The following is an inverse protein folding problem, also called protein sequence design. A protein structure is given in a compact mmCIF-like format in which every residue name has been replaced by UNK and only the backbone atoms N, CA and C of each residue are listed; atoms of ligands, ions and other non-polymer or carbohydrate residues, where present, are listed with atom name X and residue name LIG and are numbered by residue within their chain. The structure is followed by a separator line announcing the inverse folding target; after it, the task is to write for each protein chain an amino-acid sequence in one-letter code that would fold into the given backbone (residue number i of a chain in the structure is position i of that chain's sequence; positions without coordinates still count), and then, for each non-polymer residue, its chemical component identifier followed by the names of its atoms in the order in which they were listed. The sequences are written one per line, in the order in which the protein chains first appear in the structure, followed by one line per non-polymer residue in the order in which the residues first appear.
data_IF_143355439601
#
_entry.id   IF_143355439601
#
_cell.length_a   1.000
_cell.length_b   1.000
_cell.length_c   1.000
_cell.angle_alpha   90.00
_cell.angle_beta   90.00
_cell.angle_gamma   90.00
#
_symmetry.space_group_name_H-M   'P 1'
#
loop_
_entity.id
_entity.type
_entity.pdbx_description
1 polymer ?
#
# COMPACT_ATOMS: atom_id res chain seq x y z
N UNK A 1 4.54 5.01 -24.97
CA UNK A 1 5.52 3.92 -24.05
C UNK A 1 6.57 4.91 -23.71
N UNK A 2 7.21 5.52 -24.57
CA UNK A 2 8.47 6.30 -23.74
C UNK A 2 8.12 7.25 -22.85
N UNK A 3 6.91 7.68 -22.82
CA UNK A 3 6.57 8.65 -21.86
C UNK A 3 7.14 8.48 -20.64
N UNK A 4 6.45 7.27 -20.26
CA UNK A 4 6.43 6.53 -18.69
C UNK A 4 7.44 6.29 -18.27
N UNK A 5 8.83 5.60 -19.20
CA UNK A 5 9.97 5.31 -19.16
C UNK A 5 10.51 6.39 -18.25
N UNK A 6 10.32 7.65 -19.56
CA UNK A 6 11.12 8.87 -19.04
C UNK A 6 10.05 9.88 -17.62
N UNK A 7 9.29 9.55 -16.88
CA UNK A 7 8.49 10.10 -16.33
C UNK A 7 9.29 9.17 -14.79
N UNK A 8 9.29 7.58 -14.96
CA UNK A 8 10.17 6.54 -14.15
C UNK A 8 11.55 6.96 -13.91
N UNK A 9 12.33 7.57 -15.13
CA UNK A 9 13.59 7.97 -14.94
C UNK A 9 13.61 9.21 -13.84
N UNK A 10 12.65 10.09 -14.19
CA UNK A 10 13.18 11.52 -13.58
C UNK A 10 12.74 11.69 -12.43
N UNK A 11 11.54 10.52 -11.64
CA UNK A 11 11.37 9.94 -10.34
C UNK A 11 12.03 9.71 -10.13
N UNK A 12 13.09 8.77 -10.68
CA UNK A 12 14.26 8.18 -9.78
C UNK A 12 15.42 8.73 -10.11
N UNK A 13 15.72 9.91 -10.36
CA UNK A 13 16.68 11.13 -10.57
C UNK A 13 16.65 11.98 -9.52
N UNK A 14 15.27 11.67 -8.91
CA UNK A 14 14.59 13.10 -8.32
C UNK A 14 14.50 12.37 -6.45
N UNK A 15 14.10 10.86 -6.38
CA UNK A 15 14.07 10.18 -5.42
C UNK A 15 14.96 9.56 -5.28
N UNK A 16 15.56 9.37 -3.69
CA UNK A 16 16.60 8.37 -3.23
C UNK A 16 16.32 6.92 -3.42
N UNK A 17 17.69 6.38 -4.60
CA UNK A 17 17.55 5.24 -4.46
C UNK A 17 16.68 4.27 -3.95
N UNK A 18 17.22 4.35 -2.71
CA UNK A 18 16.34 3.47 -1.61
C UNK A 18 14.62 3.67 -1.42
N UNK A 19 14.59 4.63 -1.06
CA UNK A 19 13.27 4.85 -1.09
C UNK A 19 12.44 4.57 -2.30
N UNK A 20 12.68 4.41 -3.58
CA UNK A 20 12.17 3.77 -4.78
C UNK A 20 12.09 2.14 -4.68
N UNK A 21 13.08 2.01 -4.63
CA UNK A 21 13.15 0.35 -4.03
C UNK A 21 12.09 0.05 -3.10
N UNK A 22 12.11 0.93 -2.13
CA UNK A 22 11.15 0.36 -0.90
C UNK A 22 9.63 0.80 -1.37
N UNK A 23 9.70 1.61 -2.04
CA UNK A 23 8.12 1.87 -2.78
C UNK A 23 7.53 0.40 -3.46
N UNK A 24 8.81 -0.10 -4.82
CA UNK A 24 8.71 -0.95 -5.27
C UNK A 24 8.44 -1.77 -4.59
N UNK A 25 8.87 -2.55 -3.31
CA UNK A 25 8.82 -3.73 -2.58
C UNK A 25 7.28 -3.77 -2.10
N UNK A 26 7.26 -2.68 -1.26
CA UNK A 26 5.48 -2.17 -0.77
C UNK A 26 4.95 -2.49 -1.59
N UNK A 27 4.49 -1.77 -2.93
CA UNK A 27 3.51 -2.45 -3.83
C UNK A 27 3.18 -3.52 -4.38
N UNK A 28 4.86 -4.05 -4.57
CA UNK A 28 4.84 -5.37 -4.72
C UNK A 28 3.91 -6.43 -3.65
N UNK A 29 4.62 -6.25 -2.68
CA UNK A 29 3.57 -6.65 -1.27
C UNK A 29 2.13 -6.73 -1.29
N UNK A 30 1.71 -5.22 -1.76
CA UNK A 30 0.38 -5.26 -1.62
C UNK A 30 -0.54 -5.78 -2.74
N UNK A 31 0.46 -5.61 -3.60
CA UNK A 31 -0.68 -6.47 -4.84
C UNK A 31 -0.64 -8.23 -4.76
N UNK A 32 0.30 -9.02 -3.77
CA UNK A 32 0.52 -10.12 -3.27
C UNK A 32 -0.80 -10.07 -2.32
N UNK A 33 -1.16 -8.95 -1.13
CA UNK A 33 -2.24 -9.73 -0.41
C UNK A 33 -3.35 -9.14 -0.97
N UNK A 34 -3.49 -8.23 -2.49
CA UNK A 34 -4.70 -7.91 -2.92
C UNK A 34 -4.99 -9.56 -3.26
N UNK A 35 -3.58 -10.47 -4.36
CA UNK A 35 -3.93 -11.28 -5.29
C UNK A 35 -4.97 -12.83 -4.21
N UNK A 36 -3.82 -12.30 -2.67
CA UNK A 36 -4.67 -13.54 -1.87
C UNK A 36 -6.22 -13.29 -0.85
N UNK A 37 -6.14 -12.01 -0.96
CA UNK A 37 -7.79 -11.35 -0.36
C UNK A 37 -8.96 -11.69 -1.96
N UNK A 38 -8.43 -11.49 -3.05
CA UNK A 38 -9.15 -12.06 -4.41
C UNK A 38 -9.61 -13.49 -4.21
N UNK A 39 -8.57 -13.81 -3.80
CA UNK A 39 -8.83 -15.82 -3.98
C UNK A 39 -9.56 -15.96 -2.89
N UNK A 40 -9.11 -15.84 -1.63
CA UNK A 40 -9.66 -16.46 -0.51
C UNK A 40 -11.33 -15.47 -0.67
N UNK A 41 -11.46 -14.62 -1.24
CA UNK A 41 -13.01 -14.31 -1.26
C UNK A 41 -13.80 -14.91 -2.13
N UNK A 42 -13.12 -15.24 -3.70
CA UNK A 42 -13.75 -16.33 -4.42
C UNK A 42 -13.75 -17.46 -4.15
N UNK A 43 -12.73 -18.28 -3.45
CA UNK A 43 -13.33 -19.48 -2.48
C UNK A 43 -14.27 -19.52 -1.39
N UNK A 44 -14.16 -18.46 -0.83
CA UNK A 44 -15.55 -18.33 0.08
C UNK A 44 -16.88 -18.27 -0.54
N UNK A 45 -16.57 -17.52 -1.99
CA UNK A 45 -18.14 -17.47 -2.08
C UNK A 45 -18.48 -19.18 -3.40
N UNK A 46 -17.21 -20.04 -3.59
CA UNK A 46 -17.18 -20.46 -4.41
C UNK A 46 -17.56 -21.79 -3.48
N UNK A 47 -17.56 -21.98 -2.18
CA UNK A 47 -16.98 -22.96 -1.64
C UNK A 47 -17.31 -22.51 -0.02
N UNK A 48 -18.93 -23.53 0.48
CA UNK A 48 -18.96 -22.80 1.94
C UNK A 48 -18.51 -23.58 3.10
N UNK A 49 -17.13 -23.57 2.26
CA UNK A 49 -15.72 -24.28 3.05
C UNK A 49 -15.13 -23.21 4.60
N UNK A 50 -15.78 -22.57 5.15
CA UNK A 50 -14.99 -21.71 6.14
C UNK A 50 -14.04 -21.77 6.58
N UNK A 51 -12.46 -22.60 6.14
CA UNK A 51 -11.36 -23.01 6.73
C UNK A 51 -10.25 -21.94 6.58
N UNK A 52 -10.54 -21.10 5.52
CA UNK A 52 -9.20 -19.87 5.63
C UNK A 52 -9.51 -18.76 6.60
N UNK A 53 -8.77 -19.35 7.92
CA UNK A 53 -8.89 -18.41 9.07
C UNK A 53 -8.73 -17.31 9.41
N UNK A 54 -7.61 -16.84 8.84
CA UNK A 54 -7.81 -15.22 9.20
C UNK A 54 -8.06 -13.94 7.78
N UNK A 55 -9.04 -13.67 7.03
CA UNK A 55 -9.59 -12.78 5.61
C UNK A 55 -9.02 -11.95 6.64
N UNK A 56 -9.33 -11.02 7.87
CA UNK A 56 -8.82 -9.78 8.64
C UNK A 56 -7.71 -9.07 8.87
N UNK A 57 -6.87 -10.04 8.84
CA UNK A 57 -5.42 -10.35 8.66
C UNK A 57 -4.64 -9.94 7.40
N UNK A 58 -5.39 -10.68 6.25
CA UNK A 58 -4.89 -10.28 5.31
C UNK A 58 -5.11 -9.46 4.72
N UNK A 59 -6.47 -8.37 4.52
CA UNK A 59 -6.87 -7.32 4.28
C UNK A 59 -6.18 -6.19 5.77
N UNK A 60 -5.89 -6.07 6.74
CA UNK A 60 -4.72 -5.47 7.44
C UNK A 60 -3.51 -5.52 7.24
N UNK A 61 -3.09 -6.78 6.37
CA UNK A 61 -1.39 -6.35 5.59
C UNK A 61 -2.08 -5.34 4.29
N UNK A 62 -2.75 -5.60 3.14
CA UNK A 62 -3.17 -4.62 2.25
C UNK A 62 -2.76 -3.57 2.98
N UNK A 63 -4.27 -3.17 3.85
CA UNK A 63 -4.34 -1.33 3.84
C UNK A 63 -2.82 -0.72 4.50
N UNK A 64 -2.36 -1.68 5.37
CA UNK A 64 -0.68 -1.65 6.08
C UNK A 64 0.17 -1.10 5.49
N UNK A 65 0.71 -2.20 4.34
CA UNK A 65 1.62 -1.66 3.31
C UNK A 65 1.30 -0.43 2.24
N UNK A 66 -0.33 -0.25 1.92
CA UNK A 66 -0.30 0.89 1.14
C UNK A 66 -0.12 1.84 2.14
N UNK A 67 -0.56 1.87 3.10
CA UNK A 67 -0.04 3.42 4.24
C UNK A 67 1.24 3.18 3.94
N UNK A 68 2.32 2.23 4.36
CA UNK A 68 3.62 2.65 4.19
C UNK A 68 4.26 2.98 2.78
N UNK A 69 3.18 2.72 1.26
CA UNK A 69 3.71 3.27 0.39
C UNK A 69 3.83 4.92 0.26
N UNK A 70 2.71 5.45 1.25
CA UNK A 70 2.29 6.72 0.90
C UNK A 70 3.08 7.33 2.23
N UNK A 71 3.50 6.87 2.94
CA UNK A 71 4.58 7.45 4.04
C UNK A 71 5.76 7.77 3.58
N UNK A 72 6.56 6.43 2.41
CA UNK A 72 7.57 6.78 1.85
C UNK A 72 7.40 7.72 0.83
N UNK A 73 6.02 8.01 0.11
CA UNK A 73 5.63 9.27 -0.72
C UNK A 73 5.85 11.18 0.30
N UNK A 74 5.31 10.67 1.63
CA UNK A 74 5.57 11.42 2.09
C UNK A 74 6.91 12.34 2.39
N UNK A 75 7.35 11.14 3.10
CA UNK A 75 9.37 11.32 3.15
C UNK A 75 9.72 11.56 2.27
N UNK A 76 9.66 11.12 0.82
CA UNK A 76 10.11 12.21 -0.53
C UNK A 76 9.77 13.40 -0.43
N UNK A 77 8.64 13.65 -0.77
CA UNK A 77 7.82 14.70 -0.14
C UNK A 77 8.78 15.97 0.38
N UNK A 78 9.46 15.29 1.43
CA UNK A 78 9.72 16.23 2.73
C UNK A 78 11.18 16.10 2.53
N UNK A 79 11.56 15.16 2.16
CA UNK A 79 13.01 15.72 1.25
C UNK A 79 13.56 16.55 0.14
N UNK A 80 12.29 16.63 -0.41
CA UNK A 80 13.04 17.29 -1.69
C UNK A 80 11.86 18.67 -1.53
N UNK A 81 11.69 18.90 -0.12
CA UNK A 81 10.75 20.43 0.23
C UNK A 81 9.35 20.36 -0.37
N UNK A 82 9.19 19.59 -1.57
CA UNK A 82 7.82 19.64 -2.43
C UNK A 82 6.75 19.87 -1.63
N UNK A 83 6.06 20.73 -1.00
CA UNK A 83 4.42 20.82 -0.31
C UNK A 83 3.56 20.43 -0.95
N UNK A 84 3.52 20.57 -2.26
CA UNK A 84 2.21 20.27 -3.25
C UNK A 84 1.64 18.94 -2.76
N UNK A 85 0.16 19.09 -2.41
CA UNK A 85 -0.40 17.67 -2.12
C UNK A 85 0.09 16.78 -0.76
N UNK A 86 0.57 17.44 0.22
CA UNK A 86 1.72 16.55 1.53
C UNK A 86 0.47 16.41 2.51
N UNK A 87 -0.16 17.66 2.28
CA UNK A 87 -1.03 17.40 3.91
C UNK A 87 -2.23 16.65 3.32
N UNK A 88 -2.62 16.30 1.77
CA UNK A 88 -3.62 15.44 1.26
C UNK A 88 -3.10 14.31 1.34
N UNK A 89 -2.14 13.80 1.04
CA UNK A 89 -1.26 12.62 1.31
C UNK A 89 -1.25 12.12 2.80
N UNK A 90 -0.98 13.22 3.78
CA UNK A 90 -0.83 12.42 5.14
C UNK A 90 -2.39 12.73 5.79
N UNK A 91 -3.13 13.41 5.62
CA UNK A 91 -4.71 12.61 5.48
C UNK A 91 -5.36 11.62 5.06
N UNK A 92 -4.63 11.01 3.95
CA UNK A 92 -5.30 9.89 3.38
C UNK A 92 -3.98 8.81 4.03
N UNK A 93 -2.94 9.16 4.14
CA UNK A 93 -2.15 8.17 5.23
C UNK A 93 -2.71 7.30 6.54
N UNK A 94 -3.04 8.71 7.02
CA UNK A 94 -3.48 8.34 8.71
C UNK A 94 -4.97 7.79 8.44
N UNK A 95 -5.81 8.30 7.50
CA UNK A 95 -6.87 7.64 7.03
C UNK A 95 -6.71 5.92 6.89
N UNK A 96 -5.63 5.64 6.20
CA UNK A 96 -5.28 4.21 5.80
C UNK A 96 -5.02 3.45 6.95
N UNK A 97 -4.35 3.76 8.00
CA UNK A 97 -3.45 3.56 8.89
C UNK A 97 -4.72 2.91 9.73
N UNK A 98 -5.65 4.21 10.30
CA UNK A 98 -6.60 4.46 11.12
C UNK A 98 -8.01 2.99 10.70
N UNK A 99 -7.69 2.35 9.51
CA UNK A 99 -8.82 1.66 9.09
C UNK A 99 -8.11 0.20 8.83
N UNK A 100 -6.96 0.55 8.79
CA UNK A 100 -6.29 -0.74 8.97
C UNK A 100 -6.12 -1.58 10.53
N UNK A 101 -5.72 -0.63 11.52
CA UNK A 101 -5.85 -0.60 12.64
C UNK A 101 -7.23 -1.53 13.45
N UNK A 102 -8.78 -0.16 12.66
CA UNK A 102 -10.18 -0.76 13.17
C UNK A 102 -10.15 -2.19 12.35
N UNK A 103 -9.57 -2.72 11.27
CA UNK A 103 -9.88 -3.92 10.79
C UNK A 103 -8.80 -5.09 11.77
N UNK A 104 -7.74 -4.82 12.05
CA UNK A 104 -6.68 -5.64 13.45
C UNK A 104 -8.25 -5.67 14.27
N UNK A 105 -8.10 -4.66 15.12
CA UNK A 105 -8.90 -4.71 15.93
C UNK A 105 -10.57 -5.87 16.55
N UNK A 106 -10.90 -5.95 14.64
CA UNK A 106 -12.00 -6.19 14.84
C UNK A 106 -11.67 -7.90 14.03
N UNK A 107 -10.91 -7.70 14.34
CA UNK A 107 -10.38 -9.27 14.14
C UNK A 107 -9.47 -10.03 14.82
N UNK A 108 -9.25 -9.59 15.94
CA UNK A 108 -8.72 -9.90 17.16
C UNK A 108 -9.92 -10.13 17.98
#
# INVERSE_FOLDING_TARGET
MLSVLARVKEKYKQSNKFLFALKAFFSALSIYFAIQVIFISTSGLVSADSSTEFPGLLLFGMFFCWGLTNVIELVEMLVAKKKEHFTFLLIATIFGFGVSFYILSLSI
#
